data_IF_210169391062
#
_entry.id   IF_210169391062
#
_cell.length_a   1.000
_cell.length_b   1.000
_cell.length_c   1.000
_cell.angle_alpha   90.00
_cell.angle_beta   90.00
_cell.angle_gamma   90.00
#
_symmetry.space_group_name_H-M   'P 1'
#
loop_
_entity.id
_entity.type
_entity.pdbx_description
1 polymer ?
#
# COMPACT_ATOMS: atom_id res chain seq x y z
N UNK A 1 1.42 -8.29 5.05
CA UNK A 1 1.62 -9.40 5.82
C UNK A 1 2.81 -9.71 5.53
N UNK A 2 3.53 -10.39 6.26
CA UNK A 2 4.79 -11.25 6.34
C UNK A 2 4.79 -12.50 6.80
N UNK A 3 5.07 -13.55 6.26
CA UNK A 3 4.87 -14.87 6.42
C UNK A 3 5.95 -15.94 6.12
N UNK A 4 6.72 -16.44 7.44
CA UNK A 4 7.38 -17.99 7.29
C UNK A 4 6.46 -19.06 7.03
N UNK A 5 6.90 -19.75 5.76
CA UNK A 5 6.37 -21.20 5.87
C UNK A 5 7.71 -22.16 6.27
N UNK A 6 7.44 -22.53 7.52
CA UNK A 6 8.35 -23.54 8.57
C UNK A 6 8.26 -24.66 7.64
N UNK A 7 7.27 -25.36 7.27
CA UNK A 7 7.52 -26.43 6.77
C UNK A 7 6.24 -26.61 5.94
N UNK A 8 5.58 -27.81 5.16
CA UNK A 8 4.57 -28.05 3.96
C UNK A 8 3.01 -27.41 5.25
N UNK A 9 2.61 -26.18 4.42
CA UNK A 9 1.35 -25.91 5.60
C UNK A 9 1.35 -25.81 6.24
N UNK A 10 2.64 -25.53 7.46
CA UNK A 10 3.15 -24.91 8.41
C UNK A 10 3.67 -23.58 8.36
N UNK A 11 3.21 -22.05 8.86
CA UNK A 11 2.84 -20.83 8.56
C UNK A 11 3.24 -20.42 10.06
N UNK A 12 4.13 -19.23 9.66
CA UNK A 12 4.25 -18.06 11.12
C UNK A 12 4.66 -16.84 10.23
N UNK A 13 3.59 -16.20 11.35
CA UNK A 13 3.61 -14.99 10.83
C UNK A 13 4.67 -14.08 11.38
N UNK A 14 5.38 -13.15 10.77
CA UNK A 14 6.26 -12.56 10.81
C UNK A 14 6.53 -10.82 11.13
N UNK A 15 5.28 -10.88 10.68
CA UNK A 15 4.71 -8.96 10.95
C UNK A 15 3.80 -9.06 10.12
N UNK A 16 2.66 -7.81 10.22
CA UNK A 16 1.44 -7.20 9.69
C UNK A 16 1.68 -5.66 9.98
N UNK A 17 0.72 -5.02 9.20
CA UNK A 17 0.24 -3.58 9.83
C UNK A 17 -0.13 -3.87 10.54
N UNK A 18 -0.31 -2.34 11.63
CA UNK A 18 -0.88 -2.03 13.03
C UNK A 18 -2.44 -1.83 12.46
N UNK A 19 -2.29 -0.72 11.52
CA UNK A 19 -3.77 -0.19 10.69
C UNK A 19 -4.10 -0.60 9.58
N UNK A 20 -3.90 0.14 8.38
CA UNK A 20 -4.34 -0.20 7.31
C UNK A 20 -3.89 -1.13 6.68
N UNK A 21 -4.13 -2.11 5.62
CA UNK A 21 -3.37 -2.68 5.00
C UNK A 21 -3.16 -1.56 3.47
N UNK A 22 -1.88 -2.32 2.84
CA UNK A 22 -1.30 -1.43 1.49
C UNK A 22 -2.59 -1.52 0.49
N UNK A 23 -2.92 -2.30 0.11
CA UNK A 23 -4.18 -2.01 -0.36
C UNK A 23 -5.49 -1.29 -0.18
N UNK A 24 -5.83 -1.16 1.10
CA UNK A 24 -6.91 -0.44 1.77
C UNK A 24 -6.35 1.22 1.34
N UNK A 25 -4.48 1.45 2.24
CA UNK A 25 -4.30 2.96 1.87
C UNK A 25 -4.37 3.54 0.81
N UNK A 26 -3.92 2.51 -0.57
CA UNK A 26 -3.96 2.47 -2.18
C UNK A 26 -5.79 3.43 -2.56
N UNK A 27 -6.63 2.53 -2.02
CA UNK A 27 -8.40 2.77 -2.28
C UNK A 27 -8.38 4.44 -1.27
N UNK A 28 -8.18 4.14 -0.27
CA UNK A 28 -8.27 5.68 0.75
C UNK A 28 -7.79 6.90 -0.07
N UNK A 29 -6.46 6.79 -0.57
CA UNK A 29 -5.83 7.56 -1.49
C UNK A 29 -6.44 7.92 -2.63
N UNK A 30 -6.78 7.15 -3.46
CA UNK A 30 -7.11 7.34 -5.12
C UNK A 30 -9.06 7.76 -4.89
N UNK A 31 -9.59 7.26 -3.54
CA UNK A 31 -11.19 7.98 -3.17
C UNK A 31 -10.87 9.29 -2.59
N UNK A 32 -9.70 9.86 -2.32
CA UNK A 32 -9.39 11.15 -1.27
C UNK A 32 -9.60 11.83 -2.59
N UNK A 33 -8.71 11.37 -3.31
CA UNK A 33 -8.03 12.26 -4.94
C UNK A 33 -9.45 12.20 -5.80
N UNK A 34 -10.60 11.40 -6.15
CA UNK A 34 -11.60 11.02 -6.82
C UNK A 34 -11.26 10.33 -7.84
N UNK A 35 -10.25 9.30 -7.75
CA UNK A 35 -10.19 8.54 -9.40
C UNK A 35 -10.59 7.13 -8.73
N UNK A 36 -11.36 6.67 -8.27
CA UNK A 36 -12.07 5.50 -8.50
C UNK A 36 -11.46 4.63 -7.64
N UNK A 37 -12.10 2.88 -8.02
CA UNK A 37 -11.78 1.94 -7.03
C UNK A 37 -11.80 0.73 -8.25
N UNK A 38 -10.83 -0.15 -8.49
CA UNK A 38 -10.04 -0.48 -7.40
C UNK A 38 -8.74 0.74 -7.12
N UNK A 39 -7.93 1.52 -6.33
CA UNK A 39 -7.23 2.74 -6.83
C UNK A 39 -5.79 2.20 -6.70
N UNK A 40 -5.51 0.61 -6.52
CA UNK A 40 -3.95 -0.05 -6.95
C UNK A 40 -3.62 0.06 -8.29
N UNK A 41 -4.13 -0.37 -9.02
CA UNK A 41 -3.87 -0.27 -10.39
C UNK A 41 -3.90 1.01 -10.74
N UNK A 42 -4.41 2.32 -10.33
CA UNK A 42 -5.09 3.25 -10.74
C UNK A 42 -3.47 4.03 -10.45
N UNK A 43 -3.57 4.50 -9.40
CA UNK A 43 -2.34 5.20 -8.59
C UNK A 43 -0.52 4.48 -8.96
N UNK A 44 -0.68 3.35 -9.32
CA UNK A 44 0.45 2.42 -9.53
C UNK A 44 1.05 3.09 -11.06
N UNK A 45 -0.23 2.93 -12.04
CA UNK A 45 -0.16 3.94 -13.34
C UNK A 45 0.54 5.23 -13.47
N UNK A 46 0.18 6.41 -12.50
CA UNK A 46 0.05 7.65 -12.32
C UNK A 46 1.76 7.77 -11.84
N UNK A 47 1.83 6.54 -10.98
CA UNK A 47 3.46 6.55 -9.80
C UNK A 47 4.44 6.93 -11.24
N UNK A 48 4.30 5.71 -12.19
CA UNK A 48 5.29 6.28 -12.83
C UNK A 48 5.68 7.59 -13.90
N UNK A 49 5.21 8.18 -13.80
CA UNK A 49 4.78 9.65 -14.44
C UNK A 49 5.00 10.70 -14.04
N UNK A 50 4.95 10.23 -12.21
CA UNK A 50 5.07 11.24 -10.95
C UNK A 50 6.29 11.39 -10.23
N UNK A 51 6.62 12.75 -9.62
CA UNK A 51 8.16 13.25 -9.78
C UNK A 51 7.81 12.82 -7.89
N UNK A 52 8.83 11.40 -7.66
CA UNK A 52 9.02 11.20 -6.11
C UNK A 52 10.25 11.94 -5.33
N UNK A 53 9.60 13.20 -5.44
CA UNK A 53 9.85 14.48 -4.41
C UNK A 53 9.01 14.35 -3.52
N UNK A 54 8.74 14.66 -2.18
CA UNK A 54 8.01 15.19 -1.38
C UNK A 54 8.92 16.17 -0.59
N UNK A 55 9.09 17.17 -0.41
CA UNK A 55 9.64 18.20 0.33
C UNK A 55 8.95 18.07 2.10
N UNK A 56 8.84 17.57 3.09
CA UNK A 56 8.21 17.73 4.42
C UNK A 56 8.81 19.30 4.86
N UNK A 57 8.22 19.87 4.50
CA UNK A 57 8.16 21.32 5.65
C UNK A 57 7.78 20.81 7.06
N UNK A 58 8.64 20.65 7.96
CA UNK A 58 8.00 20.30 9.13
C UNK A 58 7.91 21.95 9.56
N UNK A 59 6.61 21.91 10.30
CA UNK A 59 6.96 22.73 11.66
C UNK A 59 7.67 21.71 12.84
#
# INVERSE_FOLDING_TARGET
>A
MLVSMDEHLTYRVLGQTLDDAAGEAYDKVARYLGLGYPGGPIIDRLATSGQSEISFHGR
#
